data_IF_710278417647
#
_entry.id   IF_710278417647
#
_cell.length_a   1.000
_cell.length_b   1.000
_cell.length_c   1.000
_cell.angle_alpha   90.00
_cell.angle_beta   90.00
_cell.angle_gamma   90.00
#
_symmetry.space_group_name_H-M   'P 1'
#
loop_
_entity.id
_entity.type
_entity.pdbx_description
1 polymer ?
#
# COMPACT_ATOMS: atom_id res chain seq x y z
N UNK A 1 -9.56 9.42 18.53
CA UNK A 1 -9.46 10.96 17.79
C UNK A 1 -9.62 12.02 18.58
N UNK A 2 -10.56 11.84 19.45
CA UNK A 2 -10.52 13.15 20.38
C UNK A 2 -9.72 13.79 21.44
N UNK A 3 -9.33 12.33 22.02
CA UNK A 3 -8.26 12.71 22.78
C UNK A 3 -6.69 12.91 22.38
N UNK A 4 -6.37 12.72 20.61
CA UNK A 4 -5.45 13.27 20.42
C UNK A 4 -5.27 14.95 19.92
N UNK A 5 -6.87 15.25 19.52
CA UNK A 5 -7.07 16.11 19.05
C UNK A 5 -7.45 17.32 20.26
N UNK A 6 -7.31 17.00 21.51
CA UNK A 6 -7.27 17.86 22.77
C UNK A 6 -5.82 17.79 23.37
N UNK A 7 -5.25 16.91 23.03
CA UNK A 7 -3.86 16.65 23.42
C UNK A 7 -3.24 17.87 22.45
N UNK A 8 -3.18 18.22 21.00
CA UNK A 8 -2.68 18.53 19.57
C UNK A 8 -3.21 20.52 20.42
N UNK A 9 -4.38 20.48 20.82
CA UNK A 9 -4.99 21.88 20.81
C UNK A 9 -4.04 21.91 22.35
N UNK A 10 -4.31 21.35 23.68
CA UNK A 10 -3.17 21.64 24.35
C UNK A 10 -2.17 22.32 24.40
N UNK A 11 -1.44 21.48 23.53
CA UNK A 11 -0.02 21.31 22.90
C UNK A 11 0.04 23.29 22.14
N UNK A 12 -1.37 23.44 21.66
CA UNK A 12 -0.72 24.53 20.72
C UNK A 12 -1.49 26.04 21.73
N UNK A 13 -2.23 25.47 22.62
CA UNK A 13 -2.03 26.69 23.81
C UNK A 13 -1.02 27.05 24.42
N UNK A 14 0.03 26.02 25.09
CA UNK A 14 1.16 26.21 25.29
C UNK A 14 2.37 26.61 23.94
N UNK A 15 2.32 26.44 22.94
CA UNK A 15 3.16 27.05 22.37
C UNK A 15 2.72 28.04 21.88
N UNK A 16 1.22 28.85 22.31
CA UNK A 16 1.14 30.03 21.64
C UNK A 16 1.87 31.25 23.13
N UNK A 17 1.53 30.33 24.12
CA UNK A 17 2.05 30.68 25.61
C UNK A 17 3.63 31.37 25.48
N UNK A 18 3.70 32.14 26.51
CA UNK A 18 5.05 33.30 26.78
C UNK A 18 5.69 32.91 28.17
N UNK A 19 5.14 31.36 28.21
CA UNK A 19 5.93 30.88 29.62
C UNK A 19 6.98 30.61 29.49
N UNK A 20 7.66 30.74 30.31
CA UNK A 20 8.99 30.61 30.94
C UNK A 20 9.45 29.27 30.59
N UNK A 21 8.35 28.38 31.56
CA UNK A 21 8.34 27.19 31.69
C UNK A 21 7.65 26.14 30.70
N UNK A 22 7.82 26.38 29.00
CA UNK A 22 6.84 25.92 28.45
C UNK A 22 7.52 24.61 27.47
N UNK A 23 8.72 24.59 27.59
CA UNK A 23 8.82 22.96 27.46
C UNK A 23 8.84 21.96 28.44
N UNK A 24 8.87 22.75 29.86
CA UNK A 24 8.44 21.67 31.23
C UNK A 24 6.55 20.99 31.39
N UNK A 25 6.46 22.65 30.72
CA UNK A 25 4.78 22.18 30.39
C UNK A 25 4.18 21.25 29.04
N UNK A 26 5.41 21.23 27.91
CA UNK A 26 5.38 20.75 26.48
C UNK A 26 5.28 18.53 27.30
N UNK A 27 6.63 18.88 27.65
CA UNK A 27 6.85 17.00 28.02
C UNK A 27 5.87 16.84 29.15
N UNK A 28 5.41 17.76 30.09
CA UNK A 28 4.10 17.12 31.11
C UNK A 28 2.94 16.43 30.03
N UNK A 29 2.70 17.31 29.25
CA UNK A 29 0.93 17.06 28.41
C UNK A 29 1.61 15.67 27.44
N UNK A 30 2.85 15.77 26.75
CA UNK A 30 3.34 14.53 26.28
C UNK A 30 3.60 13.23 27.26
N UNK A 31 3.63 13.30 28.11
CA UNK A 31 3.67 12.12 29.29
C UNK A 31 2.51 11.57 29.75
N UNK A 32 1.63 12.97 29.80
CA UNK A 32 0.06 12.56 30.25
C UNK A 32 -0.46 11.67 29.19
N UNK A 33 -0.03 12.21 27.83
CA UNK A 33 -1.24 11.62 26.52
C UNK A 33 0.03 10.37 26.34
N UNK A 34 0.76 9.96 26.62
CA UNK A 34 1.62 8.65 26.09
C UNK A 34 0.56 7.55 25.90
N UNK A 35 0.12 7.38 26.50
CA UNK A 35 -1.31 6.01 26.19
C UNK A 35 -1.97 5.90 25.29
N UNK A 36 -1.94 6.97 24.53
CA UNK A 36 -2.84 7.62 23.14
C UNK A 36 -1.68 6.91 21.90
N UNK A 37 -0.77 7.28 22.17
CA UNK A 37 0.64 7.05 21.76
C UNK A 37 0.38 5.50 21.18
N UNK A 38 0.23 4.68 22.11
CA UNK A 38 0.29 2.92 22.17
C UNK A 38 -1.57 2.87 21.70
N UNK A 39 -2.50 3.48 21.60
CA UNK A 39 -3.67 3.21 20.99
C UNK A 39 -3.00 2.78 19.25
N UNK A 40 -2.49 4.09 19.13
CA UNK A 40 -2.71 4.67 17.98
C UNK A 40 -1.87 3.81 17.23
N UNK A 41 -0.61 3.67 17.91
CA UNK A 41 0.21 1.97 17.43
C UNK A 41 -0.67 0.62 17.22
N UNK A 42 -1.26 0.19 18.13
CA UNK A 42 -2.02 -0.45 18.17
C UNK A 42 -3.16 -0.69 17.08
N UNK A 43 -3.74 0.41 16.89
CA UNK A 43 -4.77 1.06 15.34
C UNK A 43 -4.16 0.45 14.20
N UNK A 44 -2.72 1.46 14.29
CA UNK A 44 -2.02 1.30 13.18
C UNK A 44 -1.79 -0.18 12.79
N UNK A 45 -1.51 -0.61 13.58
CA UNK A 45 -0.94 -2.17 13.25
C UNK A 45 -1.92 -3.20 12.82
N UNK A 46 -3.07 -3.12 13.32
CA UNK A 46 -4.23 -3.49 12.52
C UNK A 46 -4.77 -3.30 11.37
N UNK A 47 -4.64 -2.16 11.29
CA UNK A 47 -5.10 -0.82 9.50
C UNK A 47 -4.01 -2.08 8.70
N UNK A 48 -2.71 -2.15 9.24
CA UNK A 48 -1.60 -2.34 8.06
C UNK A 48 -1.63 -3.86 8.00
N UNK A 49 -2.03 -4.26 8.75
CA UNK A 49 -2.52 -5.71 8.45
C UNK A 49 -3.99 -6.02 7.85
N UNK A 50 -4.99 -5.26 7.50
CA UNK A 50 -5.94 -5.29 7.00
C UNK A 50 -5.65 -4.83 5.54
N UNK A 51 -5.00 -3.43 5.22
CA UNK A 51 -4.60 -3.00 4.30
C UNK A 51 -3.63 -4.17 3.34
N UNK A 52 -2.73 -4.78 4.40
CA UNK A 52 -1.82 -5.50 3.35
C UNK A 52 -2.59 -7.10 3.25
N UNK A 53 -3.72 -7.28 3.21
CA UNK A 53 -4.52 -8.43 3.00
C UNK A 53 -5.67 -7.42 1.77
N UNK A 54 -5.50 -6.61 1.21
CA UNK A 54 -6.58 -6.30 0.57
C UNK A 54 -7.03 -6.58 -0.81
N UNK A 55 -6.48 -7.99 -1.17
CA UNK A 55 -6.99 -8.47 -2.34
C UNK A 55 -7.34 -9.81 -1.65
N UNK A 56 -6.77 -10.37 -0.70
CA UNK A 56 -7.71 -11.15 0.09
C UNK A 56 -9.33 -10.97 1.06
N UNK A 57 -8.85 -9.24 1.10
CA UNK A 57 -10.56 -8.74 1.89
C UNK A 57 -10.96 -9.23 1.24
N UNK A 58 -11.32 -9.29 -0.02
CA UNK A 58 -12.33 -8.96 -1.53
C UNK A 58 -12.57 -10.44 -2.06
N UNK A 59 -11.26 -11.28 -1.97
CA UNK A 59 -11.65 -12.67 -2.12
C UNK A 59 -12.79 -13.63 -1.33
N UNK A 60 -13.74 -13.50 -1.55
CA UNK A 60 -15.16 -14.13 -1.01
C UNK A 60 -16.04 -12.68 -0.88
N UNK A 61 -16.58 -12.05 -1.18
CA UNK A 61 -17.70 -10.51 -0.99
C UNK A 61 -18.86 -11.16 -0.79
N UNK A 62 -19.62 -11.77 -0.94
CA UNK A 62 -21.06 -12.46 -1.05
C UNK A 62 -21.08 -12.95 0.58
N UNK A 63 -20.36 -12.85 1.60
CA UNK A 63 -20.66 -13.67 3.20
C UNK A 63 -20.00 -12.23 4.10
N UNK A 64 -19.07 -11.59 3.52
CA UNK A 64 -17.59 -11.57 4.84
C UNK A 64 -17.53 -9.58 4.43
N UNK A 65 -17.42 -9.37 5.86
CA UNK A 65 -17.11 -7.58 6.41
C UNK A 65 -15.73 -7.46 6.00
N UNK A 66 -15.31 -7.96 5.24
CA UNK A 66 -13.55 -7.90 4.71
C UNK A 66 -13.44 -6.46 3.62
N UNK A 67 -14.29 -6.78 2.72
CA UNK A 67 -14.38 -5.28 2.02
C UNK A 67 -14.92 -3.59 2.70
N UNK A 68 -15.78 -4.15 3.51
CA UNK A 68 -15.98 -3.00 4.77
C UNK A 68 -14.97 -2.27 5.36
N UNK A 69 -14.56 -3.14 6.22
CA UNK A 69 -12.67 -3.09 7.08
C UNK A 69 -12.06 -2.34 6.23
N UNK A 70 -11.95 -2.99 4.76
CA UNK A 70 -10.34 -2.18 4.26
C UNK A 70 -10.99 -0.97 3.75
N UNK A 71 -12.14 -0.64 3.60
CA UNK A 71 -12.83 1.10 3.09
C UNK A 71 -12.51 1.45 4.37
N UNK A 72 -12.86 0.95 5.24
CA UNK A 72 -12.39 1.80 6.92
C UNK A 72 -11.44 1.89 7.28
N UNK A 73 -10.34 0.85 7.08
CA UNK A 73 -8.88 1.60 7.15
C UNK A 73 -8.20 2.49 5.93
N UNK A 74 -8.73 2.58 4.83
CA UNK A 74 -8.50 3.70 3.83
C UNK A 74 -9.24 4.98 4.25
N UNK A 75 -10.32 5.19 4.54
CA UNK A 75 -11.01 6.09 5.56
C UNK A 75 -10.60 7.27 6.71
N UNK A 76 -9.82 5.77 7.35
CA UNK A 76 -9.28 6.21 8.04
C UNK A 76 -7.86 6.81 7.57
N UNK A 77 -6.73 6.22 7.01
CA UNK A 77 -5.56 7.13 5.65
C UNK A 77 -6.08 8.39 5.29
N UNK A 78 -7.36 8.41 4.57
CA UNK A 78 -7.80 9.49 4.02
C UNK A 78 -7.96 11.12 5.20
N UNK A 79 -8.69 10.44 6.47
CA UNK A 79 -8.73 11.26 7.33
C UNK A 79 -7.22 11.88 7.70
N UNK A 80 -6.34 11.01 7.83
CA UNK A 80 -5.39 11.30 8.53
C UNK A 80 -3.98 12.11 7.68
N UNK A 81 -4.46 12.01 6.10
CA UNK A 81 -3.92 12.80 4.87
C UNK A 81 -4.63 14.22 5.59
N UNK A 82 -5.90 14.70 5.63
CA UNK A 82 -6.43 15.55 5.74
C UNK A 82 -5.77 16.96 7.29
N UNK A 83 -5.68 15.66 8.13
CA UNK A 83 -4.96 16.48 9.34
C UNK A 83 -3.62 16.78 8.90
N UNK A 84 -2.82 15.91 8.23
CA UNK A 84 -1.54 16.06 7.53
C UNK A 84 -1.60 17.55 6.93
N UNK A 85 -2.23 17.27 5.83
CA UNK A 85 -2.39 18.64 5.10
C UNK A 85 -2.45 20.20 5.55
N UNK A 86 -3.82 20.22 6.31
CA UNK A 86 -4.18 21.15 7.49
C UNK A 86 -2.94 21.92 7.97
N UNK A 87 -2.38 21.16 9.01
CA UNK A 87 -1.03 21.61 9.35
C UNK A 87 -0.08 21.75 8.33
N UNK A 88 0.09 21.30 7.40
CA UNK A 88 1.19 21.54 5.72
C UNK A 88 1.03 23.06 5.08
N UNK A 89 -0.53 23.19 5.32
CA UNK A 89 -0.59 24.52 4.69
C UNK A 89 -0.56 25.81 5.63
N UNK A 90 -1.30 25.34 7.31
CA UNK A 90 -0.89 26.44 8.15
C UNK A 90 0.69 26.80 8.15
N UNK A 91 1.41 25.65 8.26
CA UNK A 91 3.25 26.05 8.34
C UNK A 91 3.71 26.53 7.25
N UNK A 92 2.95 26.64 5.88
CA UNK A 92 3.24 27.58 4.74
C UNK A 92 3.19 28.98 4.92
N UNK A 93 1.90 29.09 5.27
CA UNK A 93 1.08 30.29 5.88
C UNK A 93 1.57 30.99 6.95
N UNK A 94 3.10 30.17 7.95
CA UNK A 94 3.45 31.22 8.19
C UNK A 94 3.61 30.70 10.39
N UNK A 95 2.61 29.56 10.08
CA UNK A 95 2.64 28.71 11.56
C UNK A 95 3.64 28.22 12.21
N UNK A 96 4.06 28.28 12.93
CA UNK A 96 5.04 27.78 13.87
C UNK A 96 4.94 26.37 13.90
N UNK A 97 3.78 26.14 14.43
CA UNK A 97 3.25 25.18 15.71
C UNK A 97 2.85 23.77 14.56
N UNK A 98 3.02 23.12 14.79
CA UNK A 98 3.35 21.16 14.35
C UNK A 98 2.64 20.35 15.46
N UNK A 99 1.86 19.30 15.51
CA UNK A 99 1.93 18.81 16.58
C UNK A 99 2.81 17.55 16.22
N UNK A 100 3.48 16.63 17.40
CA UNK A 100 4.26 16.11 17.37
C UNK A 100 3.95 15.12 16.40
N UNK A 101 4.72 14.23 15.89
CA UNK A 101 4.53 12.77 14.59
C UNK A 101 3.94 13.26 13.44
N UNK A 102 3.59 14.43 12.96
CA UNK A 102 3.12 15.00 11.66
C UNK A 102 4.19 15.73 10.74
N UNK A 103 4.51 15.76 9.21
CA UNK A 103 3.09 14.23 8.92
C UNK A 103 3.53 13.32 9.31
N UNK A 104 2.41 12.28 9.29
CA UNK A 104 2.24 10.86 9.21
C UNK A 104 1.93 10.18 8.56
N UNK A 105 2.12 10.53 6.62
CA UNK A 105 2.11 10.34 5.23
C UNK A 105 1.19 8.83 5.39
N UNK A 106 0.47 9.11 5.77
CA UNK A 106 -0.20 7.52 6.01
C UNK A 106 -0.38 6.79 4.54
N UNK A 107 -1.24 7.74 3.45
CA UNK A 107 -1.08 7.27 2.36
C UNK A 107 0.01 6.50 1.53
N UNK A 108 1.16 6.99 2.14
CA UNK A 108 2.49 6.56 1.56
C UNK A 108 2.83 5.32 2.20
N UNK A 109 2.71 4.97 3.46
CA UNK A 109 2.65 3.89 4.50
C UNK A 109 1.94 2.72 3.59
N UNK A 110 0.72 3.45 3.50
CA UNK A 110 -0.24 1.82 3.22
C UNK A 110 -0.11 1.36 1.35
N UNK A 111 0.56 2.36 0.53
CA UNK A 111 1.26 1.77 -0.52
C UNK A 111 2.61 1.35 -0.27
N UNK A 112 3.15 1.34 0.65
CA UNK A 112 4.44 0.80 0.81
C UNK A 112 4.13 -0.81 1.24
N UNK A 113 3.05 -0.81 2.32
CA UNK A 113 2.75 -2.12 2.63
C UNK A 113 2.06 -2.78 1.72
N UNK A 114 1.75 -2.47 0.94
CA UNK A 114 0.83 -2.90 -0.17
C UNK A 114 1.84 -3.87 -1.32
N UNK A 115 2.82 -3.02 -1.74
CA UNK A 115 4.09 -3.52 -2.27
C UNK A 115 4.79 -4.27 -1.58
N UNK A 116 4.82 -4.13 -0.48
CA UNK A 116 5.73 -5.23 0.38
C UNK A 116 4.71 -6.98 0.31
N UNK A 117 3.60 -6.93 0.42
CA UNK A 117 2.77 -8.14 0.27
C UNK A 117 2.67 -8.41 -1.18
N UNK A 118 2.66 -8.20 -1.92
CA UNK A 118 3.18 -7.77 -3.40
C UNK A 118 4.65 -9.04 -3.62
N UNK A 119 5.42 -8.03 -3.01
CA UNK A 119 7.21 -8.25 -3.24
C UNK A 119 7.06 -9.78 -2.47
N UNK A 120 6.16 -9.73 -1.08
CA UNK A 120 6.66 -10.96 -0.56
C UNK A 120 5.79 -12.48 -1.64
N UNK A 121 4.46 -12.21 -2.10
CA UNK A 121 3.72 -12.83 -3.09
C UNK A 121 4.82 -13.31 -4.11
N UNK A 122 5.51 -12.36 -4.76
CA UNK A 122 6.39 -12.70 -5.67
C UNK A 122 7.47 -13.51 -5.51
N UNK A 123 8.48 -13.09 -4.34
CA UNK A 123 9.17 -14.09 -3.98
C UNK A 123 9.38 -15.71 -3.29
N UNK A 124 7.63 -15.40 -2.45
CA UNK A 124 7.70 -16.27 -1.38
C UNK A 124 6.74 -17.25 -2.55
N UNK A 125 6.86 -17.29 -3.38
CA UNK A 125 6.32 -18.80 -4.81
C UNK A 125 7.71 -19.52 -4.87
N UNK A 126 8.29 -19.34 -4.50
CA UNK A 126 9.71 -19.84 -4.81
C UNK A 126 9.98 -21.20 -4.27
N UNK A 127 9.40 -22.63 -4.27
CA UNK A 127 9.57 -23.16 -3.58
C UNK A 127 10.87 -24.40 -3.79
N UNK A 128 10.95 -24.29 -4.81
CA UNK A 128 12.27 -24.82 -5.70
C UNK A 128 13.37 -24.41 -5.90
N UNK A 129 14.44 -25.18 -5.91
CA UNK A 129 15.77 -24.82 -6.30
C UNK A 129 16.65 -25.31 -7.39
N UNK A 130 17.47 -25.29 -8.03
CA UNK A 130 18.00 -26.29 -8.76
C UNK A 130 18.44 -27.44 -8.13
N UNK A 131 18.99 -27.53 -6.97
CA UNK A 131 19.29 -28.29 -6.13
C UNK A 131 17.85 -29.79 -6.05
N UNK A 132 16.69 -29.19 -6.09
CA UNK A 132 15.63 -29.65 -5.55
C UNK A 132 15.32 -30.76 -6.92
N UNK A 133 15.12 -29.19 -7.75
CA UNK A 133 14.64 -29.44 -9.38
C UNK A 133 15.27 -28.94 -10.38
N UNK A 134 15.67 -29.56 -11.57
CA UNK A 134 16.49 -29.12 -12.66
C UNK A 134 15.29 -28.53 -13.51
N UNK A 135 13.98 -28.04 -13.56
CA UNK A 135 13.00 -27.16 -13.81
C UNK A 135 12.52 -26.76 -12.63
N UNK A 136 13.42 -26.13 -11.87
CA UNK A 136 12.56 -24.89 -11.11
C UNK A 136 12.29 -23.70 -11.57
N UNK A 137 13.18 -23.58 -12.44
CA UNK A 137 12.81 -22.05 -13.06
C UNK A 137 12.26 -21.81 -13.51
N UNK A 138 11.36 -22.79 -14.38
CA UNK A 138 10.19 -22.93 -15.56
C UNK A 138 9.17 -23.08 -14.50
N UNK A 139 9.17 -23.88 -13.27
CA UNK A 139 7.94 -24.37 -12.79
C UNK A 139 7.81 -22.83 -11.63
N UNK A 140 9.10 -22.34 -11.33
CA UNK A 140 8.44 -20.57 -10.51
C UNK A 140 7.98 -19.94 -11.29
N UNK A 141 8.44 -19.49 -12.62
CA UNK A 141 7.81 -18.52 -13.44
C UNK A 141 6.80 -18.66 -14.27
N UNK A 142 6.08 -20.17 -14.16
CA UNK A 142 4.84 -20.56 -14.47
C UNK A 142 3.96 -20.32 -13.35
N UNK A 143 4.03 -20.47 -11.96
CA UNK A 143 3.64 -19.66 -10.68
C UNK A 143 3.32 -18.55 -10.20
N UNK A 144 4.82 -17.74 -10.75
CA UNK A 144 4.70 -16.53 -10.64
C UNK A 144 3.22 -15.71 -11.41
N UNK A 145 3.83 -16.08 -12.67
CA UNK A 145 2.60 -16.01 -14.20
C UNK A 145 1.19 -16.21 -13.19
N UNK A 146 0.41 -17.68 -12.90
CA UNK A 146 -0.99 -17.90 -12.45
C UNK A 146 -1.29 -16.67 -11.11
N UNK A 147 -0.15 -16.50 -10.28
CA UNK A 147 -0.03 -15.40 -9.03
C UNK A 147 -0.62 -14.23 -9.54
N UNK A 148 0.54 -13.81 -10.28
CA UNK A 148 0.00 -12.27 -10.71
C UNK A 148 -1.20 -12.30 -11.70
N UNK A 149 -1.71 -13.58 -12.98
CA UNK A 149 -3.06 -13.21 -12.73
C UNK A 149 -4.30 -13.18 -12.10
N UNK A 150 -3.94 -14.04 -11.10
CA UNK A 150 -5.04 -14.02 -9.81
C UNK A 150 -5.09 -13.01 -9.16
N UNK A 151 -4.05 -12.41 -8.70
CA UNK A 151 -4.19 -11.10 -8.02
C UNK A 151 -4.75 -10.05 -8.59
N UNK A 152 -4.56 -9.99 -10.25
CA UNK A 152 -4.79 -8.66 -10.60
C UNK A 152 -6.28 -8.75 -10.94
N UNK A 153 -6.80 -10.17 -10.54
CA UNK A 153 -8.39 -9.89 -10.72
C UNK A 153 -8.87 -9.89 -9.73
N UNK A 154 -8.13 -10.00 -9.01
CA UNK A 154 -8.86 -9.53 -7.22
C UNK A 154 -8.78 -8.17 -7.29
N UNK A 155 -6.94 -7.82 -7.34
CA UNK A 155 -6.95 -6.16 -7.78
C UNK A 155 -8.61 -5.51 -8.16
N UNK A 156 -8.69 -5.63 -9.06
CA UNK A 156 -10.19 -5.30 -9.96
C UNK A 156 -10.97 -5.07 -9.05
N UNK A 157 -11.53 -6.46 -8.35
CA UNK A 157 -12.25 -6.72 -7.11
C UNK A 157 -12.44 -5.72 -6.17
N UNK A 158 -11.19 -5.30 -5.95
CA UNK A 158 -10.43 -4.13 -4.85
C UNK A 158 -10.52 -2.51 -5.07
N UNK A 159 -11.28 -2.05 -6.39
CA UNK A 159 -11.13 -1.18 -6.85
C UNK A 159 -12.46 -0.13 -6.12
N UNK A 160 -13.69 -0.74 -5.76
CA UNK A 160 -14.67 0.41 -4.77
C UNK A 160 -14.34 0.28 -3.69
N UNK A 161 -12.81 -0.10 -2.92
CA UNK A 161 -12.19 -0.23 -1.65
C UNK A 161 -11.82 0.81 -1.40
N UNK A 162 -11.25 1.39 -2.75
CA UNK A 162 -10.00 2.71 -2.48
C UNK A 162 -10.70 4.31 -3.17
N UNK A 163 -10.49 5.06 -3.04
CA UNK A 163 -10.67 6.28 -3.41
C UNK A 163 -9.89 6.14 -5.00
N UNK A 164 -10.98 6.66 -5.83
CA UNK A 164 -10.81 6.44 -7.16
C UNK A 164 -9.02 7.72 -7.86
N UNK A 165 -8.93 8.60 -7.21
CA UNK A 165 -7.41 9.16 -7.01
C UNK A 165 -6.36 8.47 -6.51
N UNK A 166 -6.56 7.64 -6.16
CA UNK A 166 -5.41 6.45 -5.87
C UNK A 166 -5.17 5.54 -7.21
N UNK A 167 -6.27 5.44 -8.05
CA UNK A 167 -6.01 4.52 -9.42
C UNK A 167 -5.41 3.07 -9.18
N UNK A 168 -6.15 2.72 -7.90
CA UNK A 168 -5.63 1.71 -7.16
C UNK A 168 -5.14 -0.04 -8.20
N UNK A 169 -5.76 -0.25 -8.63
CA UNK A 169 -5.81 -1.28 -10.00
C UNK A 169 -4.52 -1.21 -10.93
N UNK A 170 -4.04 0.01 -11.30
CA UNK A 170 -3.22 0.26 -12.33
C UNK A 170 -1.70 0.06 -11.45
N UNK A 171 -2.22 0.71 -9.85
CA UNK A 171 -0.79 0.77 -9.03
C UNK A 171 -0.44 -0.72 -8.65
N UNK A 172 -1.38 -1.81 -8.48
CA UNK A 172 -0.90 -3.28 -8.72
C UNK A 172 -0.30 -3.27 -9.59
N UNK A 173 -1.07 -3.66 -10.70
CA UNK A 173 -0.23 -3.49 -12.29
C UNK A 173 1.26 -3.46 -11.95
N UNK A 174 1.59 -1.85 -11.64
CA UNK A 174 3.01 -1.41 -11.91
C UNK A 174 3.64 -2.08 -10.31
N UNK A 175 3.07 -2.10 -9.15
CA UNK A 175 3.87 -2.89 -8.03
C UNK A 175 4.43 -4.12 -8.54
N UNK A 176 3.17 -4.98 -9.48
CA UNK A 176 3.81 -5.87 -9.68
C UNK A 176 4.56 -6.15 -10.90
N UNK A 177 4.81 -5.66 -11.73
CA UNK A 177 5.70 -5.21 -12.79
C UNK A 177 6.78 -4.82 -12.21
N UNK A 178 7.12 -4.26 -11.37
CA UNK A 178 8.53 -3.67 -10.92
C UNK A 178 8.97 -5.14 -9.62
N UNK A 179 8.13 -5.75 -8.98
CA UNK A 179 8.64 -6.30 -7.65
C UNK A 179 9.34 -7.86 -9.17
N UNK A 180 8.64 -8.22 -10.09
CA UNK A 180 8.81 -9.56 -11.46
C UNK A 180 9.74 -8.92 -12.19
N UNK A 181 10.30 -7.75 -11.88
CA UNK A 181 12.14 -7.46 -12.81
C UNK A 181 12.65 -6.79 -11.94
N UNK A 182 12.20 -6.83 -10.54
CA UNK A 182 13.75 -6.77 -9.66
C UNK A 182 13.85 -8.50 -8.81
N UNK A 183 12.94 -9.53 -9.01
CA UNK A 183 13.19 -10.71 -9.00
C UNK A 183 14.05 -11.44 -10.11
N UNK A 184 13.55 -11.02 -11.50
CA UNK A 184 14.18 -11.58 -12.49
C UNK A 184 15.52 -11.20 -12.67
N UNK A 185 15.38 -10.41 -12.18
CA UNK A 185 17.41 -9.57 -12.02
C UNK A 185 17.96 -9.91 -10.94
N UNK A 186 17.31 -10.70 -9.65
CA UNK A 186 18.29 -11.21 -8.54
C UNK A 186 18.59 -12.46 -9.17
N UNK A 187 17.52 -13.09 -10.02
CA UNK A 187 18.05 -14.57 -10.40
C UNK A 187 18.82 -14.69 -11.13
N UNK A 188 18.66 -13.37 -12.78
CA UNK A 188 19.82 -13.08 -13.52
C UNK A 188 21.15 -13.21 -13.52
N UNK A 189 21.40 -12.30 -11.93
CA UNK A 189 22.52 -11.95 -11.51
C UNK A 189 23.59 -13.42 -10.78
N UNK A 190 22.64 -14.80 -10.57
CA UNK A 190 22.99 -15.87 -9.97
C UNK A 190 23.42 -16.40 -11.49
N UNK A 191 24.36 -17.78 -11.34
CA UNK A 191 24.56 -18.69 -12.26
C UNK A 191 24.22 -19.46 -13.14
N UNK A 192 23.12 -18.56 -14.00
CA UNK A 192 22.20 -19.41 -15.10
C UNK A 192 22.88 -20.44 -15.94
N UNK A 193 22.52 -21.76 -15.82
CA UNK A 193 22.41 -22.70 -17.18
C UNK A 193 22.06 -22.08 -18.29
N UNK A 194 22.54 -22.05 -20.04
CA UNK A 194 22.28 -21.85 -21.23
C UNK A 194 20.70 -22.26 -21.16
N UNK A 195 20.16 -23.34 -20.97
CA UNK A 195 18.79 -23.58 -20.62
C UNK A 195 18.03 -22.95 -20.01
N UNK A 196 18.53 -22.89 -18.57
CA UNK A 196 17.77 -21.76 -17.98
C UNK A 196 17.77 -20.29 -18.47
N UNK A 197 18.77 -19.54 -18.90
CA UNK A 197 18.62 -18.80 -19.82
C UNK A 197 17.42 -17.97 -21.09
N UNK A 198 17.26 -19.39 -21.67
CA UNK A 198 16.75 -19.94 -22.48
C UNK A 198 15.37 -19.21 -22.00
N UNK A 199 14.92 -20.20 -21.19
CA UNK A 199 13.67 -19.97 -20.12
C UNK A 199 13.23 -18.76 -19.64
N UNK A 200 14.18 -18.18 -19.00
CA UNK A 200 13.73 -16.53 -18.72
C UNK A 200 13.91 -15.88 -19.47
N UNK A 201 14.29 -15.81 -20.61
CA UNK A 201 14.21 -14.89 -22.05
C UNK A 201 12.72 -15.11 -22.79
N UNK A 202 12.72 -16.04 -22.68
CA UNK A 202 10.80 -16.72 -23.65
C UNK A 202 9.86 -16.30 -22.66
N UNK A 203 10.48 -16.28 -20.78
CA UNK A 203 8.73 -15.90 -20.35
C UNK A 203 9.26 -14.01 -20.44
N UNK A 204 10.11 -13.79 -20.60
CA UNK A 204 10.19 -12.26 -20.31
C UNK A 204 9.80 -11.23 -22.13
N UNK A 205 9.96 -12.48 -22.81
CA UNK A 205 9.34 -12.09 -23.68
C UNK A 205 8.10 -12.05 -23.64
N UNK A 206 7.11 -13.21 -23.28
CA UNK A 206 5.61 -13.71 -23.49
C UNK A 206 5.34 -12.27 -22.43
N UNK A 207 5.99 -12.45 -21.05
CA UNK A 207 5.33 -11.41 -19.96
C UNK A 207 4.95 -10.17 -20.72
N UNK A 208 5.74 -9.53 -21.33
CA UNK A 208 5.69 -8.08 -22.06
C UNK A 208 4.82 -7.90 -23.05
N UNK A 209 4.26 -9.40 -23.82
CA UNK A 209 3.05 -9.22 -24.66
C UNK A 209 1.93 -9.24 -23.35
N UNK A 210 1.77 -9.92 -22.79
CA UNK A 210 0.95 -10.08 -22.00
C UNK A 210 0.40 -8.85 -20.97
N UNK A 211 1.77 -8.04 -20.64
CA UNK A 211 1.06 -6.79 -20.08
C UNK A 211 0.74 -5.72 -20.80
N UNK A 212 1.50 -5.86 -22.29
CA UNK A 212 0.67 -4.63 -23.21
C UNK A 212 -0.92 -5.17 -23.65
N UNK A 213 -1.65 -6.75 -23.72
CA UNK A 213 -2.58 -7.13 -23.93
C UNK A 213 -3.23 -6.73 -22.93
N UNK A 214 -2.84 -6.64 -21.58
CA UNK A 214 -3.88 -6.32 -20.26
C UNK A 214 -4.14 -4.76 -20.09
N UNK A 215 -2.70 -4.04 -20.51
CA UNK A 215 -2.86 -2.58 -20.94
C UNK A 215 -4.02 -2.12 -21.55
N UNK A 216 -3.42 -3.10 -22.64
CA UNK A 216 -4.87 -2.38 -24.37
C UNK A 216 -6.30 -2.58 -23.79
N UNK A 217 -7.01 -3.69 -22.91
CA UNK A 217 -7.64 -3.97 -22.31
C UNK A 217 -8.31 -2.85 -21.36
N UNK A 218 -7.40 -2.68 -20.92
CA UNK A 218 -7.57 -1.27 -19.51
C UNK A 218 -7.84 -0.64 -19.93
N UNK A 219 -7.55 0.70 -20.97
CA UNK A 219 -7.71 1.67 -21.71
C UNK A 219 -9.19 1.32 -22.60
N UNK A 220 -9.54 -0.14 -23.53
CA UNK A 220 -10.49 0.19 -23.93
C UNK A 220 -12.32 0.22 -22.63
N UNK A 221 -11.94 -0.43 -21.28
CA UNK A 221 -12.71 -1.18 -20.69
C UNK A 221 -12.94 0.45 -19.30
N UNK A 222 -11.55 1.30 -19.75
CA UNK A 222 -11.89 2.59 -18.30
C UNK A 222 -12.57 3.68 -19.46
N UNK A 223 -12.45 3.45 -20.77
CA UNK A 223 -13.29 4.42 -21.57
C UNK A 223 -15.34 4.03 -21.02
N UNK A 224 -15.53 2.04 -20.96
CA UNK A 224 -16.63 2.17 -20.49
C UNK A 224 -16.90 1.89 -18.80
N UNK A 225 -16.25 2.73 -18.42
CA UNK A 225 -16.30 2.73 -17.24
C UNK A 225 -16.52 4.39 -16.73
N UNK A 226 -15.50 5.51 -17.41
CA UNK A 226 -16.35 6.74 -17.43
C UNK A 226 -17.85 7.07 -17.36
N UNK A 227 -18.63 6.10 -18.66
CA UNK A 227 -19.82 5.94 -19.11
C UNK A 227 -20.57 5.91 -18.18
N UNK A 228 -20.49 4.64 -17.11
CA UNK A 228 -20.79 4.14 -15.92
C UNK A 228 -21.11 4.83 -14.95
N UNK A 229 -20.45 6.36 -14.90
CA UNK A 229 -20.72 7.13 -13.79
C UNK A 229 -21.10 8.69 -14.00
N UNK A 230 -21.38 8.69 -14.81
CA UNK A 230 -22.51 9.82 -15.56
C UNK A 230 -24.21 9.40 -15.41
N UNK A 231 -24.39 8.43 -14.72
CA UNK A 231 -26.08 8.08 -14.63
C UNK A 231 -26.18 7.64 -13.27
N UNK A 232 -25.58 8.39 -12.33
CA UNK A 232 -26.19 8.44 -11.34
C UNK A 232 -25.86 9.85 -10.68
#
# INVERSE_FOLDING_TARGET
>A
MDLELARDELLFEVHKSNSPNKDYEKNLLITFFIKVDELVTDLSSNMWFVIGRALEMVKGSETGSGPQELVTCIRIVEREERIDNYYLEKKAHGSAFMPPGRPRQLRKKAFEVLEKTVWSRVEGNQLEDRSLNKAWLARYLEVCRKVIVDDLQLARAAVPCFPPDYQIYDRFVHMYHNCVCKRLREIAAERLEKSEVVQLLSWIQTYGILLAEYLSKISEESNNFQFRYHRL
#
